data_IF_078345715259
#
_entry.id   IF_078345715259
#
_cell.length_a   1.000
_cell.length_b   1.000
_cell.length_c   1.000
_cell.angle_alpha   90.00
_cell.angle_beta   90.00
_cell.angle_gamma   90.00
#
_symmetry.space_group_name_H-M   'P 1'
#
loop_
_entity.id
_entity.type
_entity.pdbx_description
1 polymer ?
#
# COMPACT_ATOMS: atom_id res chain seq x y z
N UNK A 1 6.64 0.57 -9.97
CA UNK A 1 5.42 1.52 -10.50
C UNK A 1 4.61 2.55 -8.93
N UNK A 2 4.69 3.78 -9.15
CA UNK A 2 4.71 5.16 -8.15
C UNK A 2 3.15 5.77 -8.46
N UNK A 3 2.76 5.85 -7.03
CA UNK A 3 1.57 6.94 -7.08
C UNK A 3 1.73 7.86 -5.95
N UNK A 4 1.03 9.00 -6.58
CA UNK A 4 1.07 9.83 -5.75
C UNK A 4 -0.29 10.11 -5.00
N UNK A 5 -0.44 10.05 -3.90
CA UNK A 5 -2.23 9.79 -3.23
C UNK A 5 -1.72 10.58 -1.74
N UNK A 6 -3.10 10.87 -0.95
CA UNK A 6 -3.31 11.85 -0.05
C UNK A 6 -4.25 11.09 0.71
N UNK A 7 -4.36 11.28 2.12
CA UNK A 7 -4.83 10.63 3.00
C UNK A 7 -6.41 10.92 3.13
N UNK A 8 -7.46 10.07 2.69
CA UNK A 8 -8.60 10.51 2.88
C UNK A 8 -9.00 10.37 4.02
N UNK A 9 -8.47 9.14 4.66
CA UNK A 9 -9.11 8.42 6.23
C UNK A 9 -8.21 7.72 6.96
N UNK A 10 -8.45 7.28 7.82
CA UNK A 10 -8.08 6.54 8.84
C UNK A 10 -8.77 5.97 9.68
N UNK A 11 -8.91 4.64 10.10
CA UNK A 11 -9.61 4.25 11.46
C UNK A 11 -9.03 4.10 12.58
N UNK A 12 -9.38 3.90 13.63
CA UNK A 12 -9.05 3.79 14.62
C UNK A 12 -8.82 2.50 15.08
N UNK A 13 -9.06 1.28 14.21
CA UNK A 13 -9.04 0.01 14.80
C UNK A 13 -7.48 -0.58 14.22
N UNK A 14 -7.19 -1.83 14.85
CA UNK A 14 -5.91 -2.69 14.90
C UNK A 14 -6.40 -3.63 13.72
N UNK A 15 -5.60 -3.80 12.48
CA UNK A 15 -5.08 -2.77 11.74
C UNK A 15 -5.82 -1.71 12.08
N UNK A 16 -4.95 -0.68 11.30
CA UNK A 16 -5.85 0.69 11.17
C UNK A 16 -6.29 0.56 9.34
N UNK A 17 -7.25 1.34 9.32
CA UNK A 17 -7.79 0.97 7.41
C UNK A 17 -7.72 2.49 7.33
N UNK A 18 -6.39 2.61 5.95
CA UNK A 18 -6.19 3.41 5.32
C UNK A 18 -7.08 3.88 4.16
N UNK A 19 -7.74 4.82 3.93
CA UNK A 19 -7.77 5.53 2.51
C UNK A 19 -7.10 6.29 1.92
N UNK A 20 -6.62 6.42 0.69
CA UNK A 20 -5.85 6.97 0.23
C UNK A 20 -6.38 7.16 -1.60
N UNK A 21 -6.52 8.36 -1.83
CA UNK A 21 -6.78 8.85 -3.09
C UNK A 21 -6.04 9.55 -3.93
N UNK A 22 -5.82 10.20 -5.10
CA UNK A 22 -4.99 10.35 -6.02
C UNK A 22 -4.86 10.08 -7.05
N UNK A 23 -3.79 9.49 -7.73
CA UNK A 23 -3.50 8.83 -8.95
C UNK A 23 -3.78 7.63 -9.36
N UNK A 24 -4.23 6.77 -8.06
CA UNK A 24 -5.77 6.04 -7.86
C UNK A 24 -6.07 6.17 -6.50
N UNK A 25 -7.13 5.18 -6.86
CA UNK A 25 -7.82 5.33 -4.99
C UNK A 25 -6.95 3.77 -4.30
N UNK A 26 -6.88 3.47 -3.36
CA UNK A 26 -6.26 2.90 -2.47
C UNK A 26 -6.83 2.84 -0.94
N UNK A 27 -6.99 1.68 -0.66
CA UNK A 27 -7.39 1.19 0.56
C UNK A 27 -5.78 0.04 1.12
N UNK A 28 -5.75 0.72 2.31
CA UNK A 28 -4.45 -0.17 2.84
C UNK A 28 -4.65 -0.86 4.69
N UNK A 29 -4.19 -1.75 4.71
CA UNK A 29 -4.29 -2.27 6.40
C UNK A 29 -2.54 -2.17 6.99
N UNK A 30 -2.88 -1.08 7.95
CA UNK A 30 -1.23 -1.19 8.45
C UNK A 30 -1.34 -0.81 10.30
N UNK A 31 -1.04 -1.73 10.92
CA UNK A 31 -0.75 -1.72 12.42
C UNK A 31 -0.01 -0.21 12.82
N UNK A 32 -0.06 0.91 12.56
CA UNK A 32 0.16 2.17 12.46
C UNK A 32 0.95 2.06 14.05
N UNK A 33 0.38 1.99 15.02
CA UNK A 33 0.95 1.99 16.51
C UNK A 33 1.91 1.36 16.47
N UNK A 34 1.77 -0.34 16.18
CA UNK A 34 2.61 -1.14 16.33
C UNK A 34 4.37 -0.62 15.00
N UNK A 35 3.62 0.05 14.91
CA UNK A 35 4.94 0.80 13.66
C UNK A 35 5.66 1.77 14.02
N UNK A 36 5.01 2.71 14.86
CA UNK A 36 5.34 3.79 15.77
C UNK A 36 5.16 4.81 14.60
N UNK A 37 4.46 4.92 13.99
CA UNK A 37 4.02 5.34 12.07
C UNK A 37 2.43 6.87 12.84
N UNK A 38 2.70 7.98 12.48
CA UNK A 38 1.83 9.06 13.17
C UNK A 38 1.53 9.10 10.87
N UNK A 39 0.03 8.43 10.84
CA UNK A 39 -0.59 9.08 9.47
C UNK A 39 -1.96 9.83 10.15
N UNK A 40 -2.35 10.94 8.95
CA UNK A 40 -3.29 11.79 9.66
C UNK A 40 -4.13 12.03 7.59
N UNK A 41 -5.69 12.41 8.23
CA UNK A 41 -5.83 12.90 7.19
C UNK A 41 -5.54 13.94 6.67
N UNK A 42 -5.30 14.22 5.12
CA UNK A 42 -5.03 15.33 4.68
C UNK A 42 -3.10 14.98 4.32
N UNK A 43 -2.16 13.83 5.28
CA UNK A 43 -1.02 13.38 4.70
C UNK A 43 -0.68 13.37 3.23
N UNK A 44 0.07 13.98 2.24
CA UNK A 44 0.39 13.19 1.42
C UNK A 44 1.32 11.92 1.00
N UNK A 45 1.39 11.41 0.62
CA UNK A 45 2.00 9.70 0.73
C UNK A 45 2.56 9.50 -0.65
N UNK A 46 3.55 8.89 -0.92
CA UNK A 46 3.81 7.82 -2.19
C UNK A 46 3.88 6.85 -2.17
N UNK A 47 2.95 6.05 -2.56
CA UNK A 47 2.79 4.38 -2.56
C UNK A 47 3.80 4.06 -3.90
N UNK A 48 4.85 2.70 -3.31
CA UNK A 48 5.74 2.30 -4.55
C UNK A 48 5.73 0.74 -4.77
N UNK A 49 5.40 0.36 -5.54
CA UNK A 49 5.64 -1.14 -5.71
C UNK A 49 6.69 -1.23 -6.67
N UNK A 50 7.55 -2.46 -6.39
CA UNK A 50 8.46 -2.85 -7.09
C UNK A 50 8.64 -4.72 -7.70
N UNK A 51 8.81 -5.14 -8.44
CA UNK A 51 9.11 -6.57 -8.84
C UNK A 51 9.94 -7.20 -7.87
N UNK A 52 11.14 -6.08 -7.63
CA UNK A 52 12.66 -6.56 -7.12
C UNK A 52 12.52 -5.80 -5.47
N UNK A 53 13.40 -6.12 -5.17
CA UNK A 53 13.93 -5.86 -3.81
C UNK A 53 14.73 -4.21 -3.73
N UNK A 54 14.27 -3.06 -3.65
CA UNK A 54 14.83 -1.77 -3.29
C UNK A 54 16.02 -1.79 -3.16
N UNK A 55 17.40 -1.52 -3.34
CA UNK A 55 18.38 -1.56 -2.36
C UNK A 55 18.49 -0.54 -1.50
N UNK A 56 17.82 0.50 -1.36
CA UNK A 56 17.87 2.16 -1.09
C UNK A 56 16.90 1.73 0.14
N UNK A 57 16.71 1.22 1.20
CA UNK A 57 15.65 1.05 2.43
C UNK A 57 15.22 1.98 3.06
N UNK A 58 16.33 3.62 2.78
CA UNK A 58 16.28 4.25 3.87
C UNK A 58 15.21 5.35 3.83
N UNK A 59 14.95 5.40 2.16
CA UNK A 59 14.18 6.31 1.71
C UNK A 59 12.32 6.25 2.10
N UNK A 60 12.34 4.95 2.68
CA UNK A 60 10.59 4.45 3.04
C UNK A 60 10.39 4.65 4.01
N UNK A 61 8.99 5.28 4.72
CA UNK A 61 8.84 4.60 5.77
C UNK A 61 8.11 4.16 6.61
N UNK A 62 7.81 3.13 5.50
CA UNK A 62 7.39 1.82 5.60
C UNK A 62 7.57 1.11 4.29
N UNK A 63 8.31 -0.21 4.61
CA UNK A 63 8.63 -1.40 3.42
C UNK A 63 8.53 -2.51 3.61
N UNK A 64 7.83 -3.47 3.08
CA UNK A 64 7.03 -4.51 3.40
C UNK A 64 7.00 -5.49 1.89
N UNK A 65 6.71 -6.06 1.79
CA UNK A 65 6.72 -7.36 0.28
C UNK A 65 5.18 -8.07 0.71
N UNK A 66 4.76 -8.35 -0.56
CA UNK A 66 3.31 -8.94 -0.48
C UNK A 66 3.23 -9.85 -1.83
N UNK A 67 1.63 -10.42 -1.45
CA UNK A 67 1.63 -11.72 -3.06
C UNK A 67 0.45 -10.45 -3.47
N UNK A 68 0.61 -10.89 -4.94
CA UNK A 68 -0.67 -10.64 -5.50
C UNK A 68 -1.73 -11.28 -5.55
N UNK A 69 -2.83 -11.36 -4.87
CA UNK A 69 -3.67 -12.91 -4.88
C UNK A 69 -5.36 -12.65 -5.69
N UNK A 70 -5.24 -11.02 -6.29
CA UNK A 70 -6.15 -10.95 -7.20
C UNK A 70 -6.12 -9.45 -8.33
N UNK A 71 -6.89 -9.56 -9.20
CA UNK A 71 -6.32 -9.30 -10.54
C UNK A 71 -7.42 -9.40 -11.73
N UNK A 72 -8.44 -7.85 -11.70
CA UNK A 72 -9.39 -8.04 -12.57
C UNK A 72 -10.86 -6.92 -11.99
N UNK A 73 -11.66 -6.63 -12.80
CA UNK A 73 -12.48 -5.78 -12.47
C UNK A 73 -12.24 -4.77 -11.89
N UNK A 74 -10.89 -4.18 -12.56
CA UNK A 74 -10.44 -2.77 -12.54
C UNK A 74 -9.72 -2.63 -11.33
N UNK A 75 -9.39 -3.53 -10.14
CA UNK A 75 -8.92 -4.03 -8.99
C UNK A 75 -7.98 -4.72 -8.90
N UNK A 76 -6.52 -4.51 -8.17
CA UNK A 76 -5.64 -5.15 -7.79
C UNK A 76 -5.35 -5.02 -6.52
N UNK A 77 -5.43 -6.36 -5.88
CA UNK A 77 -5.06 -6.99 -4.54
C UNK A 77 -4.00 -7.30 -3.75
N UNK A 78 -3.22 -7.22 -2.93
CA UNK A 78 -1.78 -7.88 -2.32
C UNK A 78 -2.15 -7.63 -0.82
N UNK A 79 -1.40 -9.09 -0.72
CA UNK A 79 -1.46 -9.42 0.60
C UNK A 79 -0.17 -8.99 1.18
N UNK A 80 -0.07 -8.43 2.62
CA UNK A 80 1.19 -7.66 2.87
C UNK A 80 1.06 -8.87 4.27
N UNK A 81 1.83 -9.97 4.63
CA UNK A 81 1.69 -10.25 5.30
C UNK A 81 0.26 -10.97 6.33
N UNK A 82 -0.55 -11.40 5.18
CA UNK A 82 -2.23 -10.72 6.15
C UNK A 82 -2.74 -9.48 6.02
N UNK A 83 -2.42 -8.36 5.85
CA UNK A 83 -2.70 -6.98 5.62
C UNK A 83 -2.90 -6.69 4.24
N UNK A 84 -4.87 -6.61 3.87
CA UNK A 84 -4.93 -5.89 2.68
C UNK A 84 -4.56 -5.04 2.22
N UNK A 85 -3.95 -4.79 0.84
CA UNK A 85 -3.25 -3.85 -0.42
C UNK A 85 -4.50 -3.45 -1.31
N UNK A 86 -5.59 -2.87 -1.58
CA UNK A 86 -6.54 -2.82 -2.64
C UNK A 86 -6.09 -1.86 -3.23
N UNK A 87 -5.60 -1.80 -5.03
CA UNK A 87 -5.64 -0.85 -5.60
C UNK A 87 -6.61 -0.64 -6.46
N UNK A 88 -7.63 0.32 -6.47
CA UNK A 88 -9.11 0.64 -7.53
C UNK A 88 -8.41 0.90 -9.06
N UNK A 89 -6.94 -0.26 -9.38
CA UNK A 89 -6.96 -0.41 -10.81
C UNK A 89 -6.34 -1.36 -11.25
N UNK A 90 -6.19 -2.09 -12.63
CA UNK A 90 -5.33 -3.02 -12.81
C UNK A 90 -4.12 -2.91 -13.26
N UNK A 91 -3.48 -3.96 -12.13
CA UNK A 91 -1.52 -3.24 -12.69
C UNK A 91 -1.35 -4.38 -13.64
N UNK A 92 -0.68 -4.18 -13.77
CA UNK A 92 0.43 -5.66 -15.15
C UNK A 92 1.10 -6.06 -14.16
N UNK A 93 0.78 -6.88 -13.42
CA UNK A 93 1.13 -8.05 -12.50
C UNK A 93 0.18 -9.28 -12.58
N UNK A 94 0.92 -10.40 -11.81
CA UNK A 94 -0.15 -11.98 -12.54
C UNK A 94 -0.03 -12.13 -10.74
N UNK A 95 -0.90 -12.89 -10.57
CA UNK A 95 -1.82 -13.94 -9.49
C UNK A 95 -0.58 -14.30 -8.88
N UNK A 96 0.06 -14.24 -7.56
CA UNK A 96 1.15 -14.95 -7.55
C UNK A 96 2.49 -14.41 -7.54
N UNK A 97 2.28 -13.06 -7.80
CA UNK A 97 3.89 -12.14 -7.73
C UNK A 97 3.83 -11.97 -6.68
N UNK A 98 5.62 -11.99 -6.57
CA UNK A 98 5.56 -11.21 -5.39
C UNK A 98 6.05 -9.63 -5.79
N UNK A 99 5.55 -8.79 -4.49
CA UNK A 99 6.36 -7.47 -4.84
C UNK A 99 6.76 -7.00 -3.51
N UNK A 100 7.32 -5.95 -3.65
CA UNK A 100 7.52 -5.15 -2.60
C UNK A 100 7.03 -3.99 -2.75
N UNK A 101 6.17 -3.55 -1.60
CA UNK A 101 5.52 -2.14 -1.54
C UNK A 101 6.08 -1.41 -0.43
N UNK A 102 6.76 -0.09 -0.46
CA UNK A 102 7.40 1.59 -0.08
C UNK A 102 5.58 2.35 0.10
N UNK A 103 5.75 3.09 1.34
CA UNK A 103 5.22 3.87 1.32
C UNK A 103 6.74 5.17 2.29
N UNK A 104 6.59 6.62 0.95
CA UNK A 104 7.09 7.39 1.35
C UNK A 104 6.17 8.69 1.61
#
# INVERSE_FOLDING_TARGET
>A
MEFSLKVDDVTSGAPNVITLKGDVDVVLELPLDRLGISISKGNKIKLVIHKEKDQDLHKYKIYAWGIVYYVGEGITRISIGGLQLDIKKELPLKIGEKVYVGLI
#
